data_IF_024761803961
#
_entry.id   IF_024761803961
#
_cell.length_a   1.000
_cell.length_b   1.000
_cell.length_c   1.000
_cell.angle_alpha   90.00
_cell.angle_beta   90.00
_cell.angle_gamma   90.00
#
_symmetry.space_group_name_H-M   'P 1'
#
loop_
_entity.id
_entity.type
_entity.pdbx_description
1 polymer ?
#
# COMPACT_ATOMS: atom_id res chain seq x y z
N UNK A 1 -14.83 3.56 7.91
CA UNK A 1 -13.88 2.33 8.61
C UNK A 1 -12.99 1.79 8.02
N UNK A 2 -11.91 2.19 8.14
CA UNK A 2 -10.53 1.80 7.11
C UNK A 2 -9.59 1.44 7.78
N UNK A 3 -9.03 0.84 7.78
CA UNK A 3 -7.90 0.17 8.55
C UNK A 3 -6.59 0.35 7.77
N UNK A 4 -5.45 0.60 8.09
CA UNK A 4 -3.99 0.76 7.70
C UNK A 4 -3.39 0.14 8.80
N UNK A 5 -2.44 -0.99 7.63
CA UNK A 5 -1.31 -1.90 8.64
C UNK A 5 0.28 -1.95 7.80
N UNK A 6 0.81 -2.39 8.52
CA UNK A 6 2.42 -2.55 7.54
C UNK A 6 3.00 -3.26 8.14
N UNK A 7 3.30 -4.43 7.02
CA UNK A 7 4.33 -5.57 7.32
C UNK A 7 6.05 -5.19 6.67
N UNK A 8 6.96 -5.82 7.54
CA UNK A 8 8.00 -5.15 6.83
C UNK A 8 8.20 -6.73 6.39
N UNK A 9 8.82 -6.71 5.09
CA UNK A 9 9.84 -7.59 4.51
C UNK A 9 11.40 -7.07 4.14
N UNK A 10 12.24 -8.32 4.32
CA UNK A 10 13.45 -8.46 3.80
C UNK A 10 14.40 -9.72 3.38
N UNK A 11 14.61 -9.26 1.49
CA UNK A 11 14.96 -10.26 1.36
C UNK A 11 16.09 -9.60 -0.03
N UNK A 12 16.58 -10.77 -0.77
CA UNK A 12 17.87 -10.26 -1.57
C UNK A 12 18.72 -8.86 -1.60
N UNK A 13 18.67 -8.59 -0.04
CA UNK A 13 19.31 -7.23 0.32
C UNK A 13 18.38 -6.02 0.62
N UNK A 14 17.11 -6.32 -0.16
CA UNK A 14 15.93 -5.49 -0.16
C UNK A 14 15.39 -5.29 1.72
N UNK A 15 15.10 -4.08 1.71
CA UNK A 15 14.59 -3.60 3.14
C UNK A 15 13.34 -3.08 2.56
N UNK A 16 12.22 -3.35 2.64
CA UNK A 16 10.53 -3.24 2.59
C UNK A 16 9.66 -3.18 3.69
N UNK A 17 8.16 -2.80 3.42
CA UNK A 17 7.10 -2.59 3.69
C UNK A 17 6.01 -3.13 2.97
N UNK A 18 5.31 -3.84 3.21
CA UNK A 18 4.06 -3.78 2.48
C UNK A 18 2.60 -3.52 3.22
N UNK A 19 2.29 -2.21 2.23
CA UNK A 19 1.56 -1.68 3.12
C UNK A 19 0.12 -1.95 2.92
N UNK A 20 -1.45 -2.49 4.13
CA UNK A 20 -2.26 -3.09 3.57
C UNK A 20 -3.50 -2.41 4.29
N UNK A 21 -4.23 -1.79 3.05
CA UNK A 21 -5.67 -1.28 3.62
C UNK A 21 -6.39 -2.14 3.60
N UNK A 22 -7.43 -1.62 4.53
CA UNK A 22 -9.00 -2.65 4.44
C UNK A 22 -9.79 -1.56 4.63
N UNK A 23 -11.12 -1.87 3.79
CA UNK A 23 -12.22 -1.19 3.90
C UNK A 23 -13.34 -2.03 3.61
N UNK A 24 -14.85 -1.73 4.14
CA UNK A 24 -15.48 -2.55 3.48
C UNK A 24 -16.05 -1.95 2.28
N UNK A 25 -16.32 -0.53 1.88
CA UNK A 25 -16.70 -0.05 0.65
C UNK A 25 -15.63 -0.61 -0.58
N UNK A 26 -15.47 -1.30 -1.63
CA UNK A 26 -14.51 -1.04 -2.66
C UNK A 26 -13.92 0.09 -3.57
N UNK A 27 -15.39 1.29 -3.76
CA UNK A 27 -14.87 2.44 -3.56
C UNK A 27 -14.19 3.24 -3.17
N UNK A 28 -14.49 3.41 -1.81
CA UNK A 28 -13.80 4.03 -0.90
C UNK A 28 -12.32 3.13 -0.60
N UNK A 29 -11.98 2.25 -0.72
CA UNK A 29 -11.08 1.65 -0.54
C UNK A 29 -10.04 1.96 -2.21
N UNK A 30 -10.44 1.42 -3.54
CA UNK A 30 -9.58 2.42 -4.41
C UNK A 30 -9.17 3.63 -4.45
N UNK A 31 -10.10 4.12 -3.82
CA UNK A 31 -9.66 5.82 -3.87
C UNK A 31 -8.24 6.10 -2.78
N UNK A 32 -8.64 5.02 -1.62
CA UNK A 32 -7.96 5.56 -0.70
C UNK A 32 -6.24 5.11 -0.92
N UNK A 33 -5.96 3.83 -1.32
CA UNK A 33 -4.96 2.82 -2.09
C UNK A 33 -4.49 4.24 -3.06
N UNK A 34 -5.23 4.90 -4.17
CA UNK A 34 -4.98 5.26 -5.13
C UNK A 34 -3.96 7.24 -4.41
N UNK A 35 -5.02 7.70 -3.26
CA UNK A 35 -4.26 8.66 -2.98
C UNK A 35 -3.09 8.70 -1.75
N UNK A 36 -2.57 6.91 -1.25
CA UNK A 36 -2.11 6.64 -0.46
C UNK A 36 -0.36 6.60 -1.75
N UNK A 37 -0.40 6.27 -2.96
CA UNK A 37 0.67 5.79 -3.61
C UNK A 37 0.54 7.36 -4.04
N UNK A 38 0.00 8.46 -4.48
CA UNK A 38 0.15 9.57 -4.74
C UNK A 38 1.37 10.45 -3.97
N UNK A 39 0.93 9.91 -2.39
CA UNK A 39 1.26 10.59 -1.11
C UNK A 39 2.54 9.95 -1.05
N UNK A 40 3.00 9.01 -1.44
CA UNK A 40 4.42 8.24 -1.27
C UNK A 40 5.27 8.59 -2.21
N UNK A 41 4.63 8.81 -3.46
CA UNK A 41 5.28 9.63 -4.48
C UNK A 41 5.91 10.50 -4.38
N UNK A 42 4.89 11.48 -3.83
CA UNK A 42 5.28 13.31 -3.09
C UNK A 42 5.82 13.01 -1.93
N UNK A 43 6.08 11.91 -1.31
CA UNK A 43 7.08 12.12 -0.34
C UNK A 43 8.74 11.36 -0.63
N UNK A 44 8.65 11.33 -2.66
CA UNK A 44 10.10 10.56 -3.27
C UNK A 44 10.10 9.00 -3.28
N UNK A 45 9.25 8.43 -2.72
CA UNK A 45 9.14 6.88 -2.64
C UNK A 45 8.41 6.41 -4.23
N UNK A 46 9.55 6.47 -4.89
CA UNK A 46 8.80 5.69 -5.92
C UNK A 46 8.98 4.36 -6.62
N UNK A 47 8.89 3.44 -5.54
CA UNK A 47 8.54 1.72 -5.50
C UNK A 47 6.84 1.76 -5.30
N UNK A 48 6.12 2.17 -4.53
CA UNK A 48 5.17 1.81 -4.11
C UNK A 48 3.97 1.32 -5.15
N UNK A 49 3.95 0.30 -5.19
CA UNK A 49 2.44 -0.54 -6.48
C UNK A 49 1.86 -1.15 -5.38
N UNK A 50 0.26 -1.33 -6.06
CA UNK A 50 -0.52 -2.00 -5.51
C UNK A 50 -0.30 -3.38 -6.11
N UNK A 51 -0.68 -4.55 -4.99
CA UNK A 51 0.06 -6.23 -5.13
C UNK A 51 -1.27 -6.50 -5.36
N UNK A 52 -1.85 -7.03 -6.32
CA UNK A 52 -3.00 -7.75 -6.34
C UNK A 52 -3.00 -8.64 -5.75
N UNK A 53 -3.18 -9.36 -4.89
CA UNK A 53 -3.16 -10.85 -3.91
C UNK A 53 -4.03 -11.52 -4.85
N UNK A 54 -3.51 -12.69 -5.58
CA UNK A 54 -4.35 -13.72 -6.35
C UNK A 54 -3.75 -14.55 -4.71
N UNK A 55 -5.06 -14.46 -4.40
CA UNK A 55 -5.36 -15.60 -3.23
C UNK A 55 -5.89 -16.87 -3.75
#
# INVERSE_FOLDING_TARGET
DMSLGSYPFFGDGIFGSNLVLRGRDPTELAAAVAELIAALTAAGIEGAREINGTA
#
